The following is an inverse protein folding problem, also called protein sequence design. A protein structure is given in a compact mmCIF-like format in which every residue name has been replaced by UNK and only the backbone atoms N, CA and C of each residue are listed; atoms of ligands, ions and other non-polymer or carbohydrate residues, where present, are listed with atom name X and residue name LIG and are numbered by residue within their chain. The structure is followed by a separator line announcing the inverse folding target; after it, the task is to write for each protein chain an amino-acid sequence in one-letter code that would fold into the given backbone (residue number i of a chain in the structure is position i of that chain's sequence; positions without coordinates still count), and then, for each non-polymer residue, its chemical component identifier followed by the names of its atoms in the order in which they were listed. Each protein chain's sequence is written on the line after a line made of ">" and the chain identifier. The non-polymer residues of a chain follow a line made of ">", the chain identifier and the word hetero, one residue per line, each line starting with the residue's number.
data_IF_108743905482
#
_entry.id   IF_108743905482
#
_cell.length_a   1.000
_cell.length_b   1.000
_cell.length_c   1.000
_cell.angle_alpha   90.00
_cell.angle_beta   90.00
_cell.angle_gamma   90.00
#
_symmetry.space_group_name_H-M   'P 1'
#
loop_
_entity.id
_entity.type
_entity.pdbx_description
1 polymer ?
#
# COMPACT_ATOMS: atom_id res chain seq x y z
N UNK A 1 -12.75 -4.85 -3.14
CA UNK A 1 -11.58 -4.64 -2.79
C UNK A 1 -11.19 -5.29 -1.85
N UNK A 2 -9.72 -6.12 -1.87
CA UNK A 2 -9.43 -6.92 -1.01
C UNK A 2 -8.63 -5.75 0.26
N UNK A 3 -9.02 -7.13 1.69
CA UNK A 3 -8.03 -6.16 2.53
C UNK A 3 -7.00 -7.41 2.81
N UNK A 4 -5.90 -6.81 3.09
CA UNK A 4 -4.90 -7.80 3.02
C UNK A 4 -4.27 -7.83 4.76
N UNK A 5 -3.85 -8.63 5.54
CA UNK A 5 -2.95 -8.37 6.60
C UNK A 5 -1.32 -8.10 6.31
N UNK A 6 -0.78 -7.79 7.15
CA UNK A 6 0.64 -7.86 6.33
C UNK A 6 1.12 -9.13 6.17
N UNK A 7 0.59 -10.09 6.99
CA UNK A 7 1.37 -11.32 6.37
C UNK A 7 0.69 -11.89 5.59
N UNK A 8 -0.51 -11.38 5.00
CA UNK A 8 -0.90 -12.14 3.21
C UNK A 8 -0.29 -10.97 2.50
N UNK A 9 0.74 -10.42 2.10
CA UNK A 9 0.95 -9.26 0.93
C UNK A 9 2.06 -10.10 0.09
N UNK A 10 2.98 -11.39 0.93
CA UNK A 10 3.81 -11.63 0.47
C UNK A 10 3.04 -12.59 -0.83
N UNK A 11 1.77 -13.71 -0.72
CA UNK A 11 0.94 -14.53 -1.38
C UNK A 11 0.52 -13.61 -2.18
N UNK A 12 -0.50 -12.69 -1.94
CA UNK A 12 -1.11 -11.83 -2.79
C UNK A 12 0.03 -11.56 -3.86
N UNK A 13 1.11 -11.08 -3.40
CA UNK A 13 1.72 -10.17 -4.59
C UNK A 13 2.68 -11.85 -5.58
N UNK A 14 2.73 -12.43 -5.30
CA UNK A 14 3.41 -13.65 -5.97
C UNK A 14 2.16 -14.66 -6.79
N UNK A 15 0.85 -14.11 -6.28
CA UNK A 15 -0.53 -14.78 -7.01
C UNK A 15 -0.60 -13.50 -8.26
N UNK A 16 -0.15 -12.44 -8.67
CA UNK A 16 -0.20 -11.51 -9.49
C UNK A 16 0.11 -11.53 -10.61
N UNK A 17 -0.32 -11.77 -11.97
CA UNK A 17 0.05 -11.88 -13.35
C UNK A 17 1.34 -10.82 -13.46
N UNK A 18 0.81 -9.11 -13.33
CA UNK A 18 1.62 -8.41 -13.31
C UNK A 18 2.26 -7.73 -12.34
N UNK A 19 3.25 -7.33 -12.15
CA UNK A 19 3.93 -7.04 -11.23
C UNK A 19 3.36 -5.88 -10.20
N UNK A 20 2.99 -6.10 -9.10
CA UNK A 20 2.18 -5.39 -8.20
C UNK A 20 2.91 -4.10 -7.68
N UNK A 21 2.06 -2.90 -7.29
CA UNK A 21 2.85 -1.69 -6.26
C UNK A 21 2.35 -1.77 -5.26
N UNK A 22 3.00 -1.63 -4.25
CA UNK A 22 2.72 -1.35 -2.48
C UNK A 22 2.84 0.58 -2.36
N UNK A 23 1.45 0.81 -3.10
CA UNK A 23 1.04 2.39 -2.74
C UNK A 23 1.03 3.19 -1.45
N UNK A 24 2.43 3.71 -0.42
CA UNK A 24 2.35 4.46 0.31
C UNK A 24 1.45 5.63 0.41
N UNK A 25 0.53 5.71 0.99
CA UNK A 25 -0.25 6.87 0.69
C UNK A 25 0.21 7.72 2.31
N UNK A 26 1.20 7.95 2.88
CA UNK A 26 1.45 8.31 4.20
C UNK A 26 2.17 9.68 3.59
N UNK A 27 2.31 10.76 4.55
CA UNK A 27 2.81 11.87 4.81
C UNK A 27 4.61 11.38 4.78
N UNK A 28 5.36 12.20 4.13
CA UNK A 28 6.77 12.03 3.79
C UNK A 28 7.55 11.94 5.59
N UNK A 29 6.95 12.68 6.15
CA UNK A 29 8.17 12.20 7.80
C UNK A 29 7.84 11.64 8.05
N UNK A 30 5.97 10.51 7.80
CA UNK A 30 5.91 9.07 8.81
C UNK A 30 6.64 8.22 8.08
N UNK A 31 7.00 8.34 6.74
CA UNK A 31 7.87 7.30 6.00
C UNK A 31 9.63 7.66 6.03
N UNK A 32 9.81 8.47 6.13
CA UNK A 32 10.74 8.73 6.65
C UNK A 32 11.21 7.94 8.46
N UNK A 33 10.34 8.21 9.44
CA UNK A 33 10.24 7.65 10.55
C UNK A 33 10.11 5.90 10.38
N UNK A 34 9.27 5.34 9.43
CA UNK A 34 9.36 4.08 9.70
C UNK A 34 8.84 3.79 8.00
N UNK A 35 9.45 2.63 7.51
CA UNK A 35 9.11 2.22 6.05
C UNK A 35 8.67 0.71 5.61
N UNK A 36 8.23 0.27 4.41
CA UNK A 36 8.45 -1.38 4.41
C UNK A 36 8.99 -1.31 2.97
N UNK A 37 10.04 -2.44 2.37
CA UNK A 37 10.11 -2.80 1.30
C UNK A 37 10.12 -4.32 1.00
N UNK A 38 9.18 -4.67 0.79
CA UNK A 38 8.66 -6.60 0.68
C UNK A 38 9.14 -6.54 -0.63
N UNK A 39 9.64 -7.92 -0.75
CA UNK A 39 10.25 -8.07 -2.35
C UNK A 39 8.72 -8.62 -3.13
N UNK A 40 9.16 -8.55 -4.54
CA UNK A 40 8.17 -9.12 -5.27
C UNK A 40 7.48 -8.07 -6.12
N UNK A 41 7.35 -6.79 -5.59
CA UNK A 41 6.54 -5.24 -6.00
C UNK A 41 7.42 -4.08 -5.94
N UNK A 42 7.04 -3.23 -6.76
CA UNK A 42 7.77 -2.06 -6.56
C UNK A 42 6.99 -0.70 -5.54
N UNK A 43 7.60 -0.01 -4.91
CA UNK A 43 7.24 0.50 -3.93
C UNK A 43 6.86 2.15 -4.41
N UNK A 44 6.11 2.71 -4.36
CA UNK A 44 5.85 4.10 -4.78
C UNK A 44 5.26 5.11 -3.53
N UNK A 45 5.27 6.16 -3.16
CA UNK A 45 5.17 6.75 -2.18
C UNK A 45 4.68 7.79 -3.04
N UNK A 46 2.95 7.98 -2.83
CA UNK A 46 2.27 9.65 -3.33
C UNK A 46 1.18 9.75 -1.76
N UNK A 47 1.93 10.78 -1.03
CA UNK A 47 0.95 10.92 -0.41
C UNK A 47 -0.97 11.25 -0.73
N UNK A 48 -1.84 10.91 0.61
CA UNK A 48 -3.12 10.62 -0.18
C UNK A 48 -3.87 11.91 -1.04
N UNK A 49 -3.49 12.51 -0.49
CA UNK A 49 -4.30 14.00 -0.89
C UNK A 49 -3.51 14.41 -2.63
N UNK A 50 -2.40 13.69 -2.89
CA UNK A 50 -1.79 14.16 -4.05
C UNK A 50 -2.57 13.07 -5.10
N UNK A 51 -2.85 11.93 -5.35
CA UNK A 51 -3.27 10.72 -5.65
C UNK A 51 -3.89 11.15 -6.52
N UNK A 52 -4.79 12.13 -6.84
CA UNK A 52 -6.19 12.06 -7.70
C UNK A 52 -5.23 13.40 -8.84
N UNK A 53 -4.27 13.81 -8.38
CA UNK A 53 -3.82 15.03 -9.32
C UNK A 53 -2.00 13.95 -10.14
N UNK A 54 -2.01 12.86 -9.21
CA UNK A 54 -0.87 11.53 -9.90
C UNK A 54 -0.82 10.52 -10.28
N UNK A 55 -2.31 10.51 -10.98
CA UNK A 55 -3.10 9.21 -11.43
C UNK A 55 -2.70 8.73 -12.60
N UNK A 56 -1.99 9.27 -13.37
CA UNK A 56 -1.27 9.07 -14.68
C UNK A 56 -0.24 8.48 -14.45
N UNK A 57 0.29 8.54 -13.61
CA UNK A 57 2.08 7.92 -12.56
C UNK A 57 1.47 6.51 -12.13
N UNK A 58 0.62 6.11 -11.82
CA UNK A 58 0.30 4.83 -11.61
C UNK A 58 -0.78 3.79 -13.29
N UNK A 59 0.34 2.75 -13.13
CA UNK A 59 -0.03 1.89 -14.53
C UNK A 59 -1.66 1.04 -14.24
N UNK A 60 -2.63 1.04 -14.96
CA UNK A 60 -3.68 0.49 -15.30
C UNK A 60 -3.69 -0.74 -14.94
N UNK A 61 -2.33 -1.40 -15.92
CA UNK A 61 -2.56 -2.61 -15.14
C UNK A 61 -1.82 -3.70 -14.35
N UNK A 62 -1.20 -2.95 -13.29
CA UNK A 62 -0.46 -3.17 -12.32
C UNK A 62 -1.43 -3.28 -11.19
N UNK A 63 -1.62 -4.24 -10.38
CA UNK A 63 -2.48 -4.24 -9.29
C UNK A 63 -1.92 -3.36 -8.32
N UNK A 64 -2.45 -2.76 -6.65
CA UNK A 64 -1.90 -1.80 -6.46
C UNK A 64 -2.21 -2.47 -4.72
N UNK A 65 -1.70 -2.27 -4.12
CA UNK A 65 -1.60 -2.43 -2.19
C UNK A 65 -1.83 -1.75 -1.95
N UNK A 66 -2.71 -0.61 -1.46
CA UNK A 66 -2.61 0.62 -0.15
C UNK A 66 -2.02 0.45 0.99
N UNK A 67 -1.32 1.69 1.32
CA UNK A 67 -0.31 1.40 2.88
C UNK A 67 -0.69 2.63 3.52
N UNK A 68 -1.14 2.50 4.70
CA UNK A 68 -0.85 3.89 5.54
C UNK A 68 -0.40 3.61 7.20
N UNK A 69 -0.74 4.56 8.05
CA UNK A 69 -0.87 4.30 9.56
C UNK A 69 -1.38 3.04 9.92
N UNK A 70 -2.12 3.11 9.71
CA UNK A 70 -3.16 2.07 10.49
C UNK A 70 -4.63 1.68 9.39
N UNK A 71 -4.98 2.03 8.13
CA UNK A 71 -4.81 1.39 7.25
C UNK A 71 -6.36 2.31 6.69
N UNK A 72 -6.98 3.44 7.68
CA UNK A 72 -7.94 4.34 7.27
C UNK A 72 -7.99 5.02 6.06
N UNK A 73 -6.43 5.79 6.15
CA UNK A 73 -6.60 6.55 4.68
C UNK A 73 -6.29 5.52 3.55
N UNK A 74 -5.11 4.84 3.49
CA UNK A 74 -5.34 4.06 2.42
C UNK A 74 -6.60 3.05 2.10
N UNK A 75 -7.48 2.63 2.89
CA UNK A 75 -8.57 2.17 1.88
C UNK A 75 -9.51 3.39 1.50
N UNK A 76 -9.06 4.30 1.89
CA UNK A 76 -10.07 5.87 0.95
C UNK A 76 -9.50 5.97 -0.31
N UNK A 77 -8.05 5.33 -0.11
CA UNK A 77 -7.35 5.77 -1.61
C UNK A 77 -7.76 4.35 -2.49
N UNK A 78 -8.08 3.27 -1.92
CA UNK A 78 -8.07 2.33 -2.63
C UNK A 78 -9.76 2.00 -3.04
N UNK A 79 -10.39 2.85 -2.55
CA UNK A 79 -12.15 2.76 -2.96
C UNK A 79 -11.92 3.71 -4.14
N UNK A 80 -10.94 4.97 -4.32
CA UNK A 80 -11.18 6.01 -5.18
C UNK A 80 -10.79 5.17 -6.18
N UNK A 81 -9.24 4.53 -5.98
CA UNK A 81 -8.28 3.94 -7.01
C UNK A 81 -9.39 2.40 -8.37
N UNK A 82 -9.83 1.90 -6.91
CA UNK A 82 -11.11 1.32 -7.77
C UNK A 82 -12.05 1.78 -8.54
N UNK A 83 -12.33 3.07 -8.01
CA UNK A 83 -13.60 3.59 -8.65
C UNK A 83 -12.93 4.07 -10.72
N UNK A 84 -11.68 3.99 -10.32
CA UNK A 84 -10.83 3.99 -11.78
C UNK A 84 -10.60 3.44 -12.80
N UNK A 85 -10.82 2.26 -12.24
CA UNK A 85 -10.80 1.08 -12.55
C UNK A 85 -9.30 0.45 -12.24
N UNK A 86 -8.94 0.64 -11.37
CA UNK A 86 -7.87 -0.63 -11.04
C UNK A 86 -7.96 -1.21 -10.10
N UNK A 87 -7.27 -2.65 -9.96
CA UNK A 87 -7.20 -3.98 -8.86
C UNK A 87 -6.91 -3.62 -8.30
N UNK A 88 -7.59 -3.28 -6.75
CA UNK A 88 -6.74 -2.89 -5.54
C UNK A 88 -6.44 -3.62 -4.73
N UNK A 89 -6.12 -3.45 -3.38
CA UNK A 89 -6.30 -3.84 -2.15
C UNK A 89 -5.44 -3.20 -1.45
N UNK A 90 -6.08 -3.11 0.20
CA UNK A 90 -5.82 -2.54 1.48
C UNK A 90 -4.88 -3.41 2.08
N UNK A 91 -3.95 -2.69 2.98
CA UNK A 91 -2.93 -3.24 3.70
C UNK A 91 -3.93 -3.07 5.39
N UNK A 92 -4.52 -3.91 5.80
CA UNK A 92 -5.38 -3.83 6.92
C UNK A 92 -4.60 -3.61 8.13
N UNK A 93 -4.52 -2.67 8.90
CA UNK A 93 -3.49 -2.31 10.28
C UNK A 93 -2.55 -1.60 9.89
N UNK A 94 -2.17 -1.97 8.27
CA UNK A 94 -1.48 -0.54 7.96
C UNK A 94 -0.06 -1.13 8.33
N UNK A 95 0.94 0.05 8.30
CA UNK A 95 2.29 -0.49 8.83
C UNK A 95 2.63 -0.59 10.15
N UNK A 96 1.84 -0.08 10.86
CA UNK A 96 1.25 -0.36 12.64
C UNK A 96 1.23 -2.04 12.56
N UNK A 97 0.23 -2.54 12.10
CA UNK A 97 0.34 -4.04 11.88
C UNK A 97 1.00 -4.41 11.24
N UNK A 98 2.13 -4.04 10.58
CA UNK A 98 2.82 -4.64 10.01
C UNK A 98 4.30 -5.17 10.89
N UNK A 99 4.17 -3.89 11.64
CA UNK A 99 5.35 -3.77 12.62
C UNK A 99 5.13 -4.93 13.73
N UNK A 100 4.05 -4.73 14.35
CA UNK A 100 3.76 -5.47 15.28
C UNK A 100 3.38 -6.97 14.80
N UNK A 101 2.99 -7.27 14.11
CA UNK A 101 2.88 -8.99 13.03
C UNK A 101 3.61 -9.57 12.38
N UNK A 102 4.81 -8.84 11.81
CA UNK A 102 5.22 -9.45 10.98
C UNK A 102 7.04 -8.87 10.85
N UNK A 103 7.34 -8.12 10.95
CA UNK A 103 8.58 -7.17 11.12
C UNK A 103 8.91 -6.32 12.39
N UNK A 104 9.33 -6.90 13.41
CA UNK A 104 9.43 -6.14 14.67
C UNK A 104 10.86 -5.07 14.41
N UNK A 105 11.39 -4.87 13.47
CA UNK A 105 12.38 -3.99 13.17
C UNK A 105 11.69 -2.93 12.66
N UNK A 106 10.54 -2.75 12.40
CA UNK A 106 9.93 -1.87 11.91
C UNK A 106 9.61 -0.75 12.88
N UNK A 107 10.32 0.52 12.67
CA UNK A 107 9.39 1.51 14.24
C UNK A 107 8.27 1.90 13.92
N UNK A 108 7.63 1.85 15.26
CA UNK A 108 5.94 1.98 15.66
C UNK A 108 6.06 3.23 16.24
N UNK A 109 5.27 4.04 15.59
CA UNK A 109 5.37 5.46 15.82
C UNK A 109 3.53 6.17 15.94
#
# INVERSE_FOLDING_TARGET
>A
MEQLTPAQVAAWTQAQSQRPVLLDVREGWEVQTASVSPEGLDMIHMPMQTVPARLAELDRQRPVACLCHHGGRSMQVAFFLEAQGYQVANVAGGIHAWATQVDPSIAVY
#
